data_IF_845001696990
#
_entry.id   IF_845001696990
#
_cell.length_a   1.000
_cell.length_b   1.000
_cell.length_c   1.000
_cell.angle_alpha   90.00
_cell.angle_beta   90.00
_cell.angle_gamma   90.00
#
_symmetry.space_group_name_H-M   'P 1'
#
loop_
_entity.id
_entity.type
_entity.pdbx_description
1 polymer ?
#
# COMPACT_ATOMS: atom_id res chain seq x y z
N UNK A 1 33.75 17.98 -7.15
CA UNK A 1 32.10 18.28 -7.20
C UNK A 1 31.81 16.73 -6.33
N UNK A 2 30.42 16.97 -5.75
CA UNK A 2 29.75 16.04 -4.89
C UNK A 2 29.34 15.14 -5.90
N UNK A 3 28.69 13.99 -5.87
CA UNK A 3 28.84 12.56 -7.19
C UNK A 3 27.18 12.59 -7.10
N UNK A 4 27.03 12.65 -8.03
CA UNK A 4 25.47 12.50 -8.13
C UNK A 4 24.67 11.10 -8.26
N UNK A 5 25.85 10.33 -7.77
CA UNK A 5 25.51 8.78 -7.77
C UNK A 5 24.17 8.66 -6.42
N UNK A 6 24.41 8.82 -5.64
CA UNK A 6 23.16 8.93 -4.53
C UNK A 6 21.85 9.37 -4.63
N UNK A 7 21.82 10.50 -5.59
CA UNK A 7 20.66 11.14 -6.23
C UNK A 7 19.86 9.86 -7.26
N UNK A 8 20.48 9.62 -8.27
CA UNK A 8 20.35 8.72 -9.24
C UNK A 8 19.89 7.36 -8.64
N UNK A 9 20.27 7.04 -7.98
CA UNK A 9 19.53 5.77 -6.66
C UNK A 9 18.74 5.57 -5.97
N UNK A 10 18.47 6.97 -6.01
CA UNK A 10 16.78 7.30 -4.92
C UNK A 10 15.70 7.15 -5.77
N UNK A 11 16.50 8.07 -7.34
CA UNK A 11 15.46 8.34 -8.18
C UNK A 11 15.14 6.91 -8.78
N UNK A 12 15.90 5.82 -8.92
CA UNK A 12 15.87 4.37 -9.67
C UNK A 12 15.04 3.76 -8.74
N UNK A 13 15.54 3.70 -7.10
CA UNK A 13 14.54 2.76 -6.40
C UNK A 13 12.98 3.26 -6.20
N UNK A 14 13.13 4.88 -6.21
CA UNK A 14 11.23 5.41 -6.26
C UNK A 14 10.54 4.62 -7.74
N UNK A 15 11.16 4.76 -8.50
CA UNK A 15 10.49 4.41 -10.20
C UNK A 15 10.30 3.13 -10.01
N UNK A 16 10.75 2.16 -9.24
CA UNK A 16 10.96 0.57 -9.14
C UNK A 16 10.00 0.72 -8.31
N UNK A 17 9.68 0.91 -7.34
CA UNK A 17 8.70 1.01 -5.73
C UNK A 17 7.39 1.62 -6.76
N UNK A 18 7.23 2.51 -7.53
CA UNK A 18 6.20 3.08 -8.03
C UNK A 18 5.97 1.58 -9.14
N UNK A 19 6.16 1.37 -10.27
CA UNK A 19 6.04 0.79 -11.15
C UNK A 19 5.61 -0.87 -10.46
N UNK A 20 6.08 -0.94 -9.05
CA UNK A 20 5.66 -2.24 -8.60
C UNK A 20 4.55 -2.21 -7.61
N UNK A 21 4.02 -1.00 -7.18
CA UNK A 21 3.01 -0.34 -6.82
C UNK A 21 1.98 -0.36 -7.82
N UNK A 22 2.19 0.10 -9.26
CA UNK A 22 1.11 -0.28 -10.02
C UNK A 22 1.16 -1.20 -10.87
N UNK A 23 1.52 -2.57 -11.18
CA UNK A 23 1.69 -4.03 -10.92
C UNK A 23 1.00 -4.53 -10.23
N UNK A 24 1.08 -4.61 -8.74
CA UNK A 24 0.34 -5.30 -7.78
C UNK A 24 -1.19 -4.35 -7.85
N UNK A 25 -1.07 -3.16 -8.32
CA UNK A 25 -2.89 -2.35 -7.86
C UNK A 25 -3.59 -2.99 -8.99
N UNK A 26 -2.95 -3.44 -10.26
CA UNK A 26 -3.87 -3.82 -11.52
C UNK A 26 -4.53 -5.35 -11.29
N UNK A 27 -2.91 -6.04 -11.06
CA UNK A 27 -3.08 -7.41 -10.96
C UNK A 27 -3.80 -7.83 -9.57
N UNK A 28 -4.11 -7.21 -8.95
CA UNK A 28 -4.73 -7.99 -7.68
C UNK A 28 -5.85 -7.26 -7.47
N UNK A 29 -5.76 -6.21 -7.63
CA UNK A 29 -7.45 -5.17 -7.32
C UNK A 29 -8.18 -5.40 -8.64
N UNK A 30 -8.16 -5.85 -9.86
CA UNK A 30 -8.64 -5.04 -10.99
C UNK A 30 -8.92 -3.55 -11.14
N UNK A 31 -7.73 -2.68 -10.61
CA UNK A 31 -7.81 -1.18 -10.35
C UNK A 31 -8.69 -0.79 -10.14
N UNK A 32 -9.22 -1.28 -8.79
CA UNK A 32 -9.75 -0.72 -7.66
C UNK A 32 -11.53 -0.20 -8.25
N UNK A 33 -12.05 -1.01 -9.38
CA UNK A 33 -13.05 -1.04 -9.86
C UNK A 33 -14.21 -1.39 -8.45
N UNK A 34 -15.46 -0.95 -8.72
CA UNK A 34 -16.51 -0.70 -7.62
C UNK A 34 -16.70 -1.79 -7.34
N UNK A 35 -17.36 -2.54 -8.17
CA UNK A 35 -17.47 -4.37 -7.90
C UNK A 35 -16.33 -4.98 -6.91
N UNK A 36 -14.89 -4.71 -6.69
CA UNK A 36 -14.35 -4.90 -5.45
C UNK A 36 -14.20 -4.35 -4.16
N UNK A 37 -15.10 -3.16 -4.43
CA UNK A 37 -15.09 -2.60 -2.72
C UNK A 37 -16.04 -3.41 -1.89
N UNK A 38 -15.26 -3.71 -0.45
CA UNK A 38 -16.02 -4.02 0.57
C UNK A 38 -16.21 -3.50 1.57
N UNK A 39 -15.96 -2.12 1.34
CA UNK A 39 -15.96 -1.39 2.41
C UNK A 39 -15.64 0.15 2.28
N UNK A 40 -15.94 1.29 3.15
CA UNK A 40 -15.88 2.24 3.00
C UNK A 40 -15.89 3.41 4.79
N UNK A 41 -14.82 3.48 5.20
CA UNK A 41 -15.09 4.58 5.88
C UNK A 41 -13.85 5.84 6.21
N UNK A 42 -14.17 6.31 7.15
CA UNK A 42 -13.10 7.25 7.69
C UNK A 42 -11.78 7.75 6.78
N UNK A 43 -11.08 6.80 6.42
CA UNK A 43 -9.75 6.54 6.08
C UNK A 43 -9.47 5.50 4.98
N UNK A 44 -10.55 6.23 3.88
CA UNK A 44 -10.96 5.61 2.34
C UNK A 44 -11.54 4.09 2.77
N UNK A 45 -11.33 3.52 1.49
CA UNK A 45 -12.03 2.42 0.53
C UNK A 45 -11.29 0.81 0.95
N UNK A 46 -11.51 0.05 1.00
CA UNK A 46 -10.88 -1.27 0.85
C UNK A 46 -11.10 -2.20 0.06
N UNK A 47 -10.78 -2.67 -0.89
CA UNK A 47 -11.29 -3.28 -1.96
C UNK A 47 -10.28 -4.87 -1.78
N UNK A 48 -11.31 -5.84 -2.33
CA UNK A 48 -10.80 -7.39 -2.50
C UNK A 48 -10.13 -7.36 -3.74
N UNK A 49 -9.23 -8.20 -3.55
CA UNK A 49 -7.84 -8.27 -4.17
C UNK A 49 -7.34 -10.00 -4.06
N UNK A 50 -6.63 -10.36 -5.25
CA UNK A 50 -5.98 -11.21 -5.38
C UNK A 50 -4.42 -11.32 -5.63
N UNK A 51 -3.22 -11.65 -4.95
CA UNK A 51 -1.94 -11.77 -5.42
C UNK A 51 -1.74 -13.20 -6.24
N UNK A 52 -1.52 -12.85 -7.43
CA UNK A 52 -1.63 -14.03 -8.88
C UNK A 52 -0.23 -14.92 -8.07
N UNK A 53 0.82 -14.52 -7.70
CA UNK A 53 1.95 -15.23 -7.32
C UNK A 53 1.73 -16.60 -6.19
N UNK A 54 1.03 -16.30 -5.49
CA UNK A 54 0.34 -17.26 -4.15
C UNK A 54 -1.34 -17.78 -4.62
N UNK A 55 -1.86 -16.85 -5.13
CA UNK A 55 -3.09 -16.80 -5.37
C UNK A 55 -3.86 -16.44 -3.88
N UNK A 56 -3.43 -15.78 -2.99
CA UNK A 56 -3.78 -15.76 -1.43
C UNK A 56 -4.94 -14.68 -2.13
N UNK A 57 -6.33 -14.91 -1.55
CA UNK A 57 -7.07 -13.43 -1.24
C UNK A 57 -5.79 -12.44 -0.22
N UNK A 58 -6.55 -11.24 -0.43
CA UNK A 58 -6.00 -9.84 0.14
C UNK A 58 -7.46 -8.38 -0.18
N UNK A 59 -6.35 -8.04 1.25
CA UNK A 59 -7.39 -6.70 1.10
C UNK A 59 -6.85 -5.30 0.97
N UNK A 60 -7.16 -4.60 0.05
CA UNK A 60 -6.53 -3.17 -0.05
C UNK A 60 -7.42 -2.10 0.50
N UNK A 61 -7.04 -1.41 1.28
CA UNK A 61 -6.94 0.05 1.96
C UNK A 61 -6.42 0.65 1.11
N UNK A 62 -7.26 1.45 0.17
CA UNK A 62 -6.46 3.05 -0.41
C UNK A 62 -7.10 4.15 0.40
N UNK A 63 -6.07 4.50 0.93
CA UNK A 63 -6.39 6.01 1.58
C UNK A 63 -6.85 7.20 1.02
N UNK A 64 -8.17 7.53 1.19
CA UNK A 64 -8.60 9.22 0.91
C UNK A 64 -7.99 10.26 1.42
N UNK A 65 -7.22 10.90 0.35
CA UNK A 65 -6.22 12.38 1.13
C UNK A 65 -7.01 13.36 1.20
N UNK A 66 -8.66 13.18 0.78
CA UNK A 66 -8.99 14.53 0.32
C UNK A 66 -10.19 14.12 1.83
N UNK A 67 -10.06 12.92 2.68
CA UNK A 67 -10.75 12.45 4.03
C UNK A 67 -10.20 13.29 4.96
N UNK A 68 -11.21 14.18 5.73
CA UNK A 68 -11.17 14.80 7.34
C UNK A 68 -9.97 14.20 8.01
N UNK A 69 -9.68 12.78 8.23
CA UNK A 69 -9.09 12.12 9.21
C UNK A 69 -7.47 12.24 8.52
N UNK A 70 -7.00 12.63 7.23
CA UNK A 70 -5.83 12.83 7.23
C UNK A 70 -4.47 11.96 6.47
N UNK A 71 -3.50 12.07 6.36
CA UNK A 71 -2.03 11.04 6.09
C UNK A 71 -1.87 10.80 8.00
N UNK A 72 -2.16 11.50 9.09
CA UNK A 72 -1.16 11.39 10.57
C UNK A 72 -2.18 9.90 10.96
N UNK A 73 -3.50 9.56 10.61
CA UNK A 73 -4.73 8.89 11.49
C UNK A 73 -4.11 7.19 10.80
N UNK A 74 -3.89 7.67 9.24
CA UNK A 74 -3.32 6.39 8.65
C UNK A 74 -1.97 6.01 8.94
N UNK A 75 -1.25 6.89 8.97
CA UNK A 75 0.37 6.70 9.65
C UNK A 75 0.17 5.88 10.44
N UNK A 76 -0.73 6.16 12.15
CA UNK A 76 -0.79 5.68 13.15
C UNK A 76 -1.22 3.90 12.89
N UNK A 77 -2.17 3.63 12.07
CA UNK A 77 -3.15 2.88 11.85
C UNK A 77 -1.97 1.73 10.96
N UNK A 78 -1.05 1.96 10.50
CA UNK A 78 0.21 1.44 9.84
C UNK A 78 1.10 1.38 10.53
N UNK A 79 1.21 1.81 11.74
CA UNK A 79 2.10 1.80 12.69
C UNK A 79 2.10 0.65 13.79
N UNK A 80 0.37 0.69 13.87
CA UNK A 80 0.17 -0.23 14.78
C UNK A 80 0.11 -1.71 14.14
N UNK A 81 -0.73 -1.44 12.89
CA UNK A 81 -0.51 -3.04 12.43
C UNK A 81 1.17 -3.42 12.37
N UNK A 82 2.23 -2.62 12.17
CA UNK A 82 3.52 -3.16 11.76
C UNK A 82 4.03 -3.67 13.17
N UNK A 83 3.61 -2.53 14.35
CA UNK A 83 3.87 -3.18 15.58
C UNK A 83 3.47 -4.20 16.07
N UNK A 84 2.66 -4.49 15.79
CA UNK A 84 1.22 -6.06 16.36
C UNK A 84 2.38 -7.26 15.61
N UNK A 85 2.43 -7.01 13.94
CA UNK A 85 3.72 -7.84 13.02
C UNK A 85 4.44 -8.69 13.83
N UNK A 86 5.29 -7.12 14.37
CA UNK A 86 6.87 -7.78 14.75
C UNK A 86 6.20 -8.76 16.65
N UNK A 87 5.73 -8.10 17.07
CA UNK A 87 5.74 -8.77 18.32
C UNK A 87 4.85 -10.26 18.19
N UNK A 88 3.91 -10.52 17.44
CA UNK A 88 3.14 -11.82 16.88
C UNK A 88 3.59 -12.97 16.20
N UNK A 89 5.66 -12.64 16.17
CA UNK A 89 6.72 -13.95 15.70
C UNK A 89 7.78 -13.99 16.83
N UNK A 90 7.09 -15.60 17.16
CA UNK A 90 8.07 -16.18 18.32
C UNK A 90 9.12 -16.51 17.66
N UNK A 91 10.42 -16.82 17.73
CA UNK A 91 11.43 -17.33 17.01
C UNK A 91 11.22 -18.64 17.61
#
# INVERSE_FOLDING_TARGET
>A
MPSNTNLNRLTLIKGTLDAKKESLKDAATKNFKTQCLVGEGGFGRVYKGRLESTNQGVAFKKLDRNGFQGNKEFLVEVLMLSLVFYFTIPI
#
